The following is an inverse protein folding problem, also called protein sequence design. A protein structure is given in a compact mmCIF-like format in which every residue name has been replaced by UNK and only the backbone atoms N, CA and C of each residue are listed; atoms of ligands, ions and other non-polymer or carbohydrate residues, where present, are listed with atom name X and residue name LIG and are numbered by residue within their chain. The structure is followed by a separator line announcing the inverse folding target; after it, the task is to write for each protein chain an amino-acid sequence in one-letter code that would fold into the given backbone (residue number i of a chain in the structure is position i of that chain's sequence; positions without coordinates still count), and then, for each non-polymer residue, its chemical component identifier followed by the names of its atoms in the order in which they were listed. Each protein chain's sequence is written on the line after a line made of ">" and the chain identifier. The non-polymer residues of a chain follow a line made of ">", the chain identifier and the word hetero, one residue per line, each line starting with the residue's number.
data_IF_371547369949
#
_entry.id   IF_371547369949
#
_cell.length_a   1.000
_cell.length_b   1.000
_cell.length_c   1.000
_cell.angle_alpha   90.00
_cell.angle_beta   90.00
_cell.angle_gamma   90.00
#
_symmetry.space_group_name_H-M   'P 1'
#
loop_
_entity.id
_entity.type
_entity.pdbx_description
1 polymer ?
#
# COMPACT_ATOMS: atom_id res chain seq x y z
N UNK A 1 -24.06 1.86 -14.50
CA UNK A 1 -22.60 1.12 -15.04
C UNK A 1 -21.92 1.10 -13.87
N UNK A 2 -21.96 -0.64 -13.26
CA UNK A 2 -21.24 -1.29 -12.29
C UNK A 2 -19.44 -0.90 -12.23
N UNK A 3 -18.96 -0.71 -11.34
CA UNK A 3 -18.19 0.02 -11.66
C UNK A 3 -17.44 -1.70 -10.82
N UNK A 4 -16.28 -2.21 -11.48
CA UNK A 4 -15.46 -3.31 -11.68
C UNK A 4 -15.19 -3.23 -10.08
N UNK A 5 -15.47 -4.10 -9.22
CA UNK A 5 -14.63 -4.32 -7.82
C UNK A 5 -13.79 -5.10 -8.22
N UNK A 6 -12.52 -4.60 -7.63
CA UNK A 6 -11.14 -5.49 -7.38
C UNK A 6 -11.20 -5.64 -5.98
N UNK A 7 -10.79 -6.38 -5.71
CA UNK A 7 -10.22 -6.86 -4.68
C UNK A 7 -8.71 -6.48 -4.14
N UNK A 8 -8.34 -6.00 -2.38
CA UNK A 8 -7.33 -5.53 -2.19
C UNK A 8 -6.14 -6.23 -2.60
N UNK A 9 -6.06 -7.87 -2.33
CA UNK A 9 -4.93 -9.01 -3.30
C UNK A 9 -4.63 -8.46 -4.81
N UNK A 10 -5.33 -8.00 -5.44
CA UNK A 10 -5.34 -7.79 -7.06
C UNK A 10 -4.94 -6.08 -7.08
N UNK A 11 -5.08 -5.12 -6.45
CA UNK A 11 -5.18 -4.20 -6.54
C UNK A 11 -3.05 -4.24 -6.26
N UNK A 12 -2.98 -4.66 -4.56
CA UNK A 12 -1.55 -5.04 -4.69
C UNK A 12 -0.40 -5.56 -5.54
N UNK A 13 -1.02 -6.40 -5.95
CA UNK A 13 -0.27 -7.23 -6.88
C UNK A 13 -0.01 -6.60 -8.15
N UNK A 14 -0.84 -6.33 -8.56
CA UNK A 14 -1.39 -5.28 -9.92
C UNK A 14 -0.32 -4.24 -9.73
N UNK A 15 -0.25 -3.44 -8.44
CA UNK A 15 0.60 -1.99 -8.86
C UNK A 15 2.12 -2.68 -8.40
N UNK A 16 2.89 -3.79 -7.87
CA UNK A 16 3.94 -4.39 -7.52
C UNK A 16 4.45 -4.87 -9.46
N UNK A 17 3.70 -5.98 -9.79
CA UNK A 17 4.13 -5.87 -11.22
C UNK A 17 4.18 -4.61 -12.10
N UNK A 18 3.02 -3.79 -11.65
CA UNK A 18 3.56 -2.79 -12.66
C UNK A 18 4.73 -1.94 -12.63
N UNK A 19 5.16 -1.95 -11.41
CA UNK A 19 6.68 -0.98 -10.59
C UNK A 19 7.94 -1.95 -11.29
N UNK A 20 7.39 -3.23 -11.40
CA UNK A 20 8.70 -4.15 -11.83
C UNK A 20 8.21 -4.29 -13.51
N UNK A 21 7.21 -3.66 -14.37
CA UNK A 21 7.07 -3.64 -15.66
C UNK A 21 7.90 -3.14 -15.97
N UNK A 22 9.19 -3.73 -17.26
CA UNK A 22 10.08 -3.48 -18.04
C UNK A 22 9.58 -2.88 -18.84
N UNK A 23 8.50 -2.67 -19.49
CA UNK A 23 7.81 -1.47 -20.32
C UNK A 23 6.57 -0.12 -19.67
N UNK A 24 7.28 -0.21 -18.49
CA UNK A 24 6.80 0.48 -18.10
C UNK A 24 5.52 0.63 -17.18
N UNK A 25 4.53 1.60 -16.54
CA UNK A 25 3.27 0.98 -16.31
C UNK A 25 1.99 1.53 -17.36
N UNK A 26 2.14 2.70 -18.63
CA UNK A 26 1.13 2.58 -19.24
C UNK A 26 1.20 1.01 -20.00
N UNK A 27 2.28 0.34 -20.62
CA UNK A 27 1.79 -0.58 -21.18
C UNK A 27 1.36 -1.57 -20.06
N UNK A 28 1.90 -1.79 -19.12
CA UNK A 28 0.82 -2.58 -17.79
C UNK A 28 -0.49 -2.18 -17.99
N UNK A 29 -0.70 -1.21 -17.33
CA UNK A 29 -1.90 -0.66 -17.28
C UNK A 29 -2.91 -0.99 -18.91
N UNK A 30 -2.31 -0.84 -19.85
CA UNK A 30 -2.75 -0.97 -21.01
C UNK A 30 -3.45 -2.53 -20.98
N UNK A 31 -2.29 -3.11 -21.37
CA UNK A 31 -2.87 -4.65 -21.16
C UNK A 31 -4.20 -5.51 -20.40
N UNK A 32 -3.95 -4.54 -19.47
CA UNK A 32 -5.21 -5.05 -18.07
C UNK A 32 -6.71 -4.43 -18.28
N UNK A 33 -6.62 -3.55 -19.03
CA UNK A 33 -7.90 -2.79 -19.29
C UNK A 33 -7.67 -1.64 -17.92
N UNK A 34 -6.77 -1.01 -17.75
CA UNK A 34 -7.05 -0.30 -16.18
C UNK A 34 -6.60 1.31 -16.83
N UNK A 35 -6.82 2.21 -15.94
CA UNK A 35 -6.41 3.49 -16.44
C UNK A 35 -4.79 3.77 -15.32
N UNK A 36 -4.22 4.64 -16.06
CA UNK A 36 -3.05 4.70 -15.41
C UNK A 36 -3.37 5.65 -14.28
N UNK A 37 -4.36 6.48 -14.43
CA UNK A 37 -5.06 7.16 -13.10
C UNK A 37 -5.33 6.15 -11.77
N UNK A 38 -5.89 5.57 -12.01
CA UNK A 38 -6.43 4.36 -11.48
C UNK A 38 -5.74 3.61 -11.11
N UNK A 39 -4.11 2.77 -11.55
CA UNK A 39 -2.73 2.75 -10.60
C UNK A 39 -2.04 3.68 -10.00
N UNK A 40 -1.98 4.58 -10.39
CA UNK A 40 -1.40 5.68 -9.23
C UNK A 40 -2.17 6.02 -8.31
N UNK A 41 -3.15 6.23 -8.25
CA UNK A 41 -4.53 6.10 -7.00
C UNK A 41 -3.56 4.84 -6.34
N UNK A 42 -3.84 3.44 -6.68
CA UNK A 42 -3.76 2.45 -5.63
C UNK A 42 -2.16 2.42 -5.44
N UNK A 43 -1.55 2.68 -6.31
CA UNK A 43 -0.15 2.68 -5.37
C UNK A 43 -0.30 3.86 -4.64
N UNK A 44 -0.36 4.87 -4.45
CA UNK A 44 -0.17 6.07 -3.30
C UNK A 44 -0.79 5.70 -2.16
N UNK A 45 -2.28 4.62 -2.14
CA UNK A 45 -2.53 3.86 -1.24
C UNK A 45 -1.89 3.27 -0.92
N UNK A 46 -1.32 2.28 -1.35
CA UNK A 46 -0.52 1.30 -0.85
C UNK A 46 1.03 1.72 0.04
N UNK A 47 1.45 2.62 -0.57
CA UNK A 47 2.83 3.50 -0.04
C UNK A 47 2.02 3.99 1.28
N UNK A 48 0.51 4.91 0.93
CA UNK A 48 0.62 5.33 2.69
C UNK A 48 0.14 4.94 3.87
N UNK A 49 -0.35 3.38 3.49
CA UNK A 49 -0.52 2.23 4.44
C UNK A 49 0.48 2.13 4.85
N UNK A 50 1.55 1.51 3.93
CA UNK A 50 2.74 0.91 4.23
C UNK A 50 3.69 1.60 5.07
N UNK A 51 3.59 2.77 5.03
CA UNK A 51 4.70 4.31 5.86
C UNK A 51 3.80 3.87 7.25
N UNK A 52 2.99 3.83 7.26
CA UNK A 52 1.93 3.77 8.69
C UNK A 52 2.06 2.24 9.40
N UNK A 53 2.96 1.14 8.58
CA UNK A 53 2.66 0.10 9.27
C UNK A 53 4.56 0.03 9.73
N UNK A 54 5.59 0.63 9.05
CA UNK A 54 6.85 0.99 9.22
C UNK A 54 7.16 2.02 10.19
N UNK A 55 6.28 2.96 10.69
CA UNK A 55 6.27 3.86 11.61
C UNK A 55 5.60 3.52 12.80
N UNK A 56 4.86 2.67 12.86
CA UNK A 56 4.85 2.38 14.44
C UNK A 56 5.72 1.52 14.97
N UNK A 57 6.56 2.60 16.13
CA UNK A 57 6.98 2.08 17.53
C UNK A 57 5.62 1.29 17.91
N UNK A 58 5.79 0.54 18.20
CA UNK A 58 4.81 -0.53 18.91
C UNK A 58 4.27 0.44 20.28
N UNK A 59 2.94 0.60 20.34
CA UNK A 59 2.29 1.47 20.93
C UNK A 59 2.02 1.09 22.43
N UNK A 60 1.95 -0.54 22.26
CA UNK A 60 2.48 -1.17 23.43
C UNK A 60 3.97 -1.15 24.16
N UNK A 61 5.01 -0.95 22.99
CA UNK A 61 6.62 -0.81 23.56
C UNK A 61 6.36 0.39 24.38
N UNK A 62 5.92 1.43 23.78
CA UNK A 62 5.42 2.25 24.37
C UNK A 62 5.46 2.64 26.02
N UNK A 63 4.45 2.65 25.99
CA UNK A 63 3.59 1.78 26.93
C UNK A 63 4.20 1.05 28.41
N UNK A 64 4.92 0.16 27.51
CA UNK A 64 5.49 -0.66 28.95
C UNK A 64 6.59 0.11 29.68
N UNK A 65 7.13 1.00 28.51
CA UNK A 65 8.78 1.78 28.75
C UNK A 65 7.93 2.75 30.09
N UNK A 66 7.05 3.46 29.92
CA UNK A 66 6.17 4.22 30.33
C UNK A 66 5.91 3.97 32.35
N UNK A 67 5.27 2.53 31.79
CA UNK A 67 5.05 1.90 33.31
C UNK A 67 6.39 1.21 34.67
N UNK A 68 7.39 1.13 33.66
CA UNK A 68 8.75 0.78 34.29
C UNK A 68 9.47 2.10 34.82
N UNK A 69 9.78 2.94 33.84
CA UNK A 69 10.11 3.86 34.97
C UNK A 69 9.52 4.96 36.03
N UNK A 70 7.90 4.59 36.30
CA UNK A 70 7.11 5.01 37.19
C UNK A 70 7.34 4.14 38.66
N UNK A 71 8.00 2.76 38.17
CA UNK A 71 8.50 1.95 39.13
C UNK A 71 9.84 1.86 39.81
N UNK A 72 10.90 2.96 39.51
CA UNK A 72 12.04 3.50 39.55
C UNK A 72 11.74 4.41 40.82
#
# INVERSE_FOLDING_TARGET
>A
MSKRKFSAEFKVRFVLEGLKSPDGVAAHCRRQGISEQQFYKWQQQMLSNADALFEQVPQKAARKIQTLEEEI
#
